data_IF_200222946612
#
_entry.id   IF_200222946612
#
_cell.length_a   1.000
_cell.length_b   1.000
_cell.length_c   1.000
_cell.angle_alpha   90.00
_cell.angle_beta   90.00
_cell.angle_gamma   90.00
#
_symmetry.space_group_name_H-M   'P 1'
#
loop_
_entity.id
_entity.type
_entity.pdbx_description
1 polymer ?
#
# COMPACT_ATOMS: atom_id res chain seq x y z
N UNK A 1 -9.41 15.15 58.34
CA UNK A 1 -9.34 14.72 57.48
C UNK A 1 -7.73 14.15 57.59
N UNK A 2 -7.62 12.44 57.66
CA UNK A 2 -6.44 12.02 57.71
C UNK A 2 -5.16 12.22 56.38
N UNK A 3 -4.27 12.79 56.11
CA UNK A 3 -3.20 12.95 55.36
C UNK A 3 -3.02 11.55 54.76
N UNK A 4 -3.22 11.49 53.18
CA UNK A 4 -2.86 10.07 52.60
C UNK A 4 -1.23 9.88 52.94
N UNK A 5 -1.15 8.65 53.43
CA UNK A 5 0.12 7.73 53.94
C UNK A 5 1.25 7.89 52.58
N UNK A 6 1.88 7.85 52.53
CA UNK A 6 2.81 7.69 51.23
C UNK A 6 3.53 6.28 51.47
N UNK A 7 3.14 5.66 50.24
CA UNK A 7 3.78 4.30 51.09
C UNK A 7 4.87 4.21 50.32
N UNK A 8 5.93 4.81 51.22
CA UNK A 8 7.57 4.64 51.21
C UNK A 8 8.32 3.08 50.96
N UNK A 9 7.41 2.53 51.71
CA UNK A 9 8.31 0.61 51.66
C UNK A 9 8.16 0.65 50.33
N UNK A 10 6.63 0.77 49.48
CA UNK A 10 6.75 0.43 47.87
C UNK A 10 7.48 0.98 47.15
N UNK A 11 7.79 2.07 47.16
CA UNK A 11 8.42 3.51 46.15
C UNK A 11 9.57 2.58 46.47
N UNK A 12 10.41 2.25 47.37
CA UNK A 12 11.86 1.86 47.79
C UNK A 12 11.60 1.01 47.54
N UNK A 13 10.95 -0.52 47.41
CA UNK A 13 10.91 -1.66 46.88
C UNK A 13 10.55 -2.02 45.38
N UNK A 14 9.90 -0.91 44.37
CA UNK A 14 10.06 -0.57 43.12
C UNK A 14 10.98 0.13 42.69
N UNK A 15 11.60 0.75 43.57
CA UNK A 15 13.05 1.78 42.84
C UNK A 15 14.27 0.13 43.39
N UNK A 16 14.50 -0.25 44.08
CA UNK A 16 15.70 -1.60 44.08
C UNK A 16 15.01 -2.51 43.10
N UNK A 17 14.19 -2.70 42.60
CA UNK A 17 13.76 -3.67 41.77
C UNK A 17 13.92 -3.14 40.62
N UNK A 18 13.61 -1.84 40.14
CA UNK A 18 14.00 -1.21 38.86
C UNK A 18 15.28 -1.18 38.83
N UNK A 19 16.03 -0.42 39.88
CA UNK A 19 17.66 -0.72 39.26
C UNK A 19 18.09 -2.22 39.52
N UNK A 20 18.08 -3.43 40.09
CA UNK A 20 17.82 -4.45 39.88
C UNK A 20 17.82 -4.82 38.24
N UNK A 21 17.16 -4.09 37.62
CA UNK A 21 16.48 -4.49 36.24
C UNK A 21 17.48 -4.25 35.34
N UNK A 22 17.65 -2.68 36.07
CA UNK A 22 18.96 -1.66 35.21
C UNK A 22 20.34 -2.53 35.15
N UNK A 23 20.84 -2.90 36.61
CA UNK A 23 22.15 -3.51 36.18
C UNK A 23 22.13 -4.80 35.96
N UNK A 24 20.99 -5.69 35.44
CA UNK A 24 20.81 -6.86 34.79
C UNK A 24 20.86 -6.54 33.26
N UNK A 25 20.70 -5.21 32.75
CA UNK A 25 20.34 -4.55 31.34
C UNK A 25 22.01 -4.45 30.95
N UNK A 26 22.40 -3.73 32.32
CA UNK A 26 23.92 -2.94 32.04
C UNK A 26 24.39 -4.40 31.50
N UNK A 27 25.01 -5.52 32.79
CA UNK A 27 25.31 -6.52 32.40
C UNK A 27 25.47 -7.30 31.03
N UNK A 28 24.48 -7.46 30.61
CA UNK A 28 24.09 -7.88 29.34
C UNK A 28 23.94 -7.51 27.70
N UNK A 29 24.34 -6.02 28.02
CA UNK A 29 24.27 -4.69 27.00
C UNK A 29 25.47 -4.98 26.28
N UNK A 30 26.69 -5.65 26.72
CA UNK A 30 27.86 -5.34 25.63
C UNK A 30 28.43 -6.57 25.26
N UNK A 31 27.62 -7.77 25.70
CA UNK A 31 27.67 -8.75 24.73
C UNK A 31 26.59 -9.25 23.05
N UNK A 32 25.31 -8.07 23.58
CA UNK A 32 24.53 -8.22 22.75
C UNK A 32 24.97 -6.99 21.54
N UNK A 33 25.53 -5.48 22.16
CA UNK A 33 25.95 -4.15 21.16
C UNK A 33 27.24 -4.94 20.23
N UNK A 34 28.19 -5.55 20.97
CA UNK A 34 29.20 -6.22 20.42
C UNK A 34 29.52 -7.37 19.49
N UNK A 35 28.33 -8.19 19.89
CA UNK A 35 28.27 -9.24 19.34
C UNK A 35 28.07 -9.40 17.67
N UNK A 36 27.43 -10.65 17.01
CA UNK A 36 27.11 -10.14 15.61
C UNK A 36 25.61 -10.19 15.64
N UNK A 37 24.96 -9.00 15.07
CA UNK A 37 23.47 -8.37 15.06
C UNK A 37 22.90 -9.05 13.41
N UNK A 38 22.12 -9.91 13.25
CA UNK A 38 21.51 -9.79 11.99
C UNK A 38 20.52 -8.61 11.96
N UNK A 39 21.01 -7.97 10.93
CA UNK A 39 20.13 -6.36 10.39
C UNK A 39 20.03 -6.55 9.17
N UNK A 40 19.70 -7.57 8.29
CA UNK A 40 19.50 -7.76 6.89
C UNK A 40 18.01 -7.06 6.94
N UNK A 41 17.61 -6.40 5.99
CA UNK A 41 16.31 -6.22 5.51
C UNK A 41 16.18 -6.48 3.79
N UNK A 42 14.16 -6.78 3.56
CA UNK A 42 14.07 -7.50 2.08
C UNK A 42 15.24 -9.18 1.63
N UNK A 43 15.36 -10.04 2.68
CA UNK A 43 16.02 -11.29 2.10
C UNK A 43 15.33 -11.86 1.64
N UNK A 44 13.67 -11.90 0.88
CA UNK A 44 12.90 -12.52 0.62
C UNK A 44 13.99 -12.68 -0.57
N UNK A 45 14.07 -13.73 -1.59
CA UNK A 45 14.57 -13.91 -2.46
C UNK A 45 13.61 -13.25 -4.16
N UNK A 46 14.07 -12.28 -5.09
CA UNK A 46 13.59 -11.78 -5.54
C UNK A 46 14.40 -11.73 -7.09
N UNK A 47 13.79 -11.26 -8.15
CA UNK A 47 14.40 -11.35 -9.72
C UNK A 47 14.04 -10.06 -10.13
N UNK A 48 14.84 -9.06 -11.02
CA UNK A 48 14.58 -8.04 -11.47
C UNK A 48 14.00 -8.25 -12.82
N UNK A 49 12.77 -8.16 -13.03
CA UNK A 49 12.01 -8.53 -14.29
C UNK A 49 12.03 -7.69 -15.13
N UNK A 50 11.48 -6.21 -15.08
CA UNK A 50 11.49 -4.99 -15.89
C UNK A 50 12.09 -4.07 -15.32
N UNK A 51 12.73 -3.48 -16.08
CA UNK A 51 13.88 -1.34 -15.23
C UNK A 51 13.28 -0.90 -16.40
N UNK A 52 12.78 0.54 -15.63
CA UNK A 52 12.20 1.79 -16.85
C UNK A 52 13.40 2.73 -16.10
N UNK A 53 14.45 3.58 -16.67
CA UNK A 53 14.88 4.90 -16.15
C UNK A 53 15.59 3.95 -14.92
N UNK A 54 15.05 4.63 -13.29
CA UNK A 54 15.12 3.95 -12.20
C UNK A 54 14.39 3.33 -11.14
N UNK A 55 13.39 3.11 -11.57
CA UNK A 55 11.99 2.16 -11.66
C UNK A 55 12.29 0.37 -11.88
N UNK A 56 12.62 -0.15 -11.11
CA UNK A 56 12.73 -1.88 -10.75
C UNK A 56 11.61 -2.26 -10.77
N UNK A 57 11.28 -3.52 -11.68
CA UNK A 57 9.92 -4.60 -11.04
C UNK A 57 10.45 -5.68 -10.28
N UNK A 58 10.80 -5.73 -8.79
CA UNK A 58 10.32 -7.00 -8.43
C UNK A 58 9.62 -8.08 -8.46
N UNK A 59 9.67 -9.26 -9.15
CA UNK A 59 9.29 -10.22 -8.68
C UNK A 59 9.78 -11.23 -8.38
N UNK A 60 9.08 -11.85 -6.67
CA UNK A 60 9.07 -12.63 -5.73
C UNK A 60 9.15 -14.09 -6.19
N UNK A 61 10.01 -15.01 -6.27
CA UNK A 61 10.17 -16.70 -6.22
C UNK A 61 9.42 -16.69 -5.35
N UNK A 62 8.33 -17.74 -5.77
CA UNK A 62 7.29 -18.67 -4.99
C UNK A 62 7.65 -19.28 -4.24
N UNK A 63 7.30 -19.66 -2.96
CA UNK A 63 7.91 -20.45 -1.57
C UNK A 63 7.11 -21.67 -1.80
N UNK A 64 6.15 -22.02 -2.53
CA UNK A 64 5.01 -23.30 -2.62
C UNK A 64 5.24 -23.73 -4.00
N UNK A 65 4.53 -25.05 -4.15
CA UNK A 65 4.53 -25.79 -6.01
C UNK A 65 3.93 -24.37 -6.46
N UNK A 66 4.15 -24.21 -7.58
CA UNK A 66 3.78 -23.70 -8.73
C UNK A 66 1.79 -23.79 -9.00
N UNK A 67 1.99 -24.89 -9.24
CA UNK A 67 0.49 -25.26 -9.42
C UNK A 67 -0.89 -24.88 -8.05
N UNK A 68 0.21 -24.58 -6.95
CA UNK A 68 -0.57 -23.65 -6.43
C UNK A 68 -0.86 -22.35 -5.82
N UNK A 69 0.20 -21.65 -6.85
CA UNK A 69 -0.16 -20.26 -6.40
C UNK A 69 -1.40 -19.58 -7.79
N UNK A 70 -1.73 -18.81 -7.30
CA UNK A 70 -3.20 -17.90 -8.29
C UNK A 70 -2.70 -17.27 -9.56
N UNK A 71 -3.35 -17.57 -9.73
CA UNK A 71 -3.04 -17.75 -11.66
C UNK A 71 -3.00 -16.03 -11.83
N UNK A 72 -3.87 -15.62 -11.22
CA UNK A 72 -3.79 -13.58 -11.08
C UNK A 72 -2.67 -13.06 -10.05
N UNK A 73 -1.32 -12.81 -10.88
CA UNK A 73 -0.62 -11.55 -10.17
C UNK A 73 -0.85 -10.70 -9.54
N UNK A 74 -0.17 -10.52 -8.31
CA UNK A 74 -0.69 -9.03 -7.32
C UNK A 74 0.46 -7.96 -7.78
N UNK A 75 0.24 -6.96 -8.18
CA UNK A 75 1.20 -5.76 -7.93
C UNK A 75 1.05 -5.12 -7.29
N UNK A 76 1.73 -4.88 -6.16
CA UNK A 76 2.06 -3.77 -4.89
C UNK A 76 2.95 -2.68 -5.43
N UNK A 77 2.32 -1.82 -5.07
CA UNK A 77 2.59 -0.43 -5.36
C UNK A 77 2.79 0.26 -3.50
N UNK A 78 4.22 0.50 -3.58
CA UNK A 78 4.42 1.22 -2.18
C UNK A 78 4.59 2.88 -2.47
N UNK A 79 4.63 3.37 -1.14
CA UNK A 79 4.80 4.88 -1.25
C UNK A 79 6.16 5.53 -1.74
N UNK A 80 6.06 6.72 -1.99
CA UNK A 80 7.21 7.47 -3.20
C UNK A 80 8.79 7.75 -1.89
N UNK A 81 7.76 7.65 -0.51
CA UNK A 81 8.12 8.56 0.88
C UNK A 81 8.77 6.91 1.88
N UNK A 82 9.66 6.66 2.22
CA UNK A 82 10.59 5.78 2.32
C UNK A 82 10.94 4.46 1.41
N UNK A 83 11.04 3.07 1.88
CA UNK A 83 11.20 2.20 0.51
C UNK A 83 10.13 0.82 1.04
N UNK A 84 9.84 0.36 -0.02
CA UNK A 84 9.20 -0.96 -0.40
C UNK A 84 9.58 -2.18 0.76
N UNK A 85 11.11 -1.63 1.07
CA UNK A 85 11.46 -2.88 2.10
C UNK A 85 10.85 -3.16 3.21
N UNK A 86 9.93 -2.18 3.84
CA UNK A 86 9.41 -2.20 5.46
C UNK A 86 7.88 -3.58 4.84
N UNK A 87 8.10 -3.91 3.63
CA UNK A 87 6.91 -5.31 3.73
C UNK A 87 7.58 -6.28 3.45
N UNK A 88 8.98 -6.39 3.75
CA UNK A 88 10.00 -7.49 4.18
C UNK A 88 11.15 -7.51 5.31
N UNK A 89 10.68 -6.57 6.21
CA UNK A 89 11.57 -6.08 7.21
C UNK A 89 12.77 -6.91 7.67
N UNK A 90 12.21 -8.36 8.40
CA UNK A 90 12.87 -9.59 8.72
C UNK A 90 12.03 -10.82 8.55
N UNK A 91 12.78 -12.10 9.00
CA UNK A 91 12.07 -13.18 9.46
C UNK A 91 10.74 -13.08 10.13
N UNK A 92 9.53 -13.50 9.92
CA UNK A 92 8.18 -13.54 11.10
C UNK A 92 7.56 -12.26 11.11
N UNK A 93 8.05 -11.29 10.25
CA UNK A 93 7.23 -9.69 10.36
C UNK A 93 7.84 -9.56 8.47
N UNK A 94 7.47 -10.28 7.51
CA UNK A 94 7.23 -10.39 6.45
C UNK A 94 5.74 -10.16 5.83
N UNK A 95 5.33 -9.15 5.04
CA UNK A 95 4.31 -9.42 4.30
C UNK A 95 4.19 -10.20 3.28
N UNK A 96 5.68 -9.98 2.40
CA UNK A 96 5.86 -10.76 1.14
C UNK A 96 5.79 -11.90 1.66
N UNK A 97 6.80 -12.36 2.38
CA UNK A 97 6.64 -13.60 2.79
C UNK A 97 5.30 -14.83 3.23
N UNK A 98 4.14 -13.80 3.88
CA UNK A 98 3.37 -14.37 4.01
C UNK A 98 2.14 -14.21 3.36
N UNK A 99 2.25 -13.63 2.32
CA UNK A 99 1.80 -13.24 0.83
C UNK A 99 2.09 -15.18 -0.07
N UNK A 100 3.26 -15.01 0.03
CA UNK A 100 4.25 -16.08 -1.51
C UNK A 100 3.64 -17.70 0.03
N UNK A 101 3.56 -17.42 0.84
CA UNK A 101 3.39 -18.83 1.58
C UNK A 101 1.98 -19.35 1.16
N UNK A 102 0.56 -17.97 1.08
CA UNK A 102 -0.36 -18.05 0.77
C UNK A 102 -0.51 -18.35 -0.86
N UNK A 103 0.21 -18.67 -1.64
CA UNK A 103 0.07 -18.94 -3.07
C UNK A 103 0.06 -17.39 -4.14
N UNK A 104 0.34 -16.41 -3.42
CA UNK A 104 -0.01 -15.00 -3.88
C UNK A 104 1.45 -15.13 -4.58
N UNK A 105 1.22 -14.76 -6.26
CA UNK A 105 2.65 -14.72 -7.42
C UNK A 105 2.40 -12.88 -7.05
N UNK A 106 3.60 -12.60 -6.63
CA UNK A 106 3.92 -11.44 -5.87
C UNK A 106 4.97 -10.38 -7.46
N UNK A 107 4.54 -9.12 -7.23
CA UNK A 107 5.16 -8.15 -7.77
C UNK A 107 4.88 -6.99 -7.05
N UNK A 108 6.33 -6.15 -7.07
CA UNK A 108 6.59 -5.32 -6.24
C UNK A 108 7.11 -4.39 -7.38
N UNK A 109 6.82 -2.53 -7.12
CA UNK A 109 7.25 -2.10 -7.62
C UNK A 109 8.40 -1.28 -6.47
N UNK A 110 10.01 -1.15 -6.92
CA UNK A 110 10.88 -0.37 -6.22
C UNK A 110 10.93 0.97 -7.23
N UNK A 111 10.76 2.00 -6.49
CA UNK A 111 11.00 3.56 -6.90
C UNK A 111 12.37 3.73 -7.32
N UNK A 112 12.80 3.14 -6.74
CA UNK A 112 14.72 3.60 -6.96
C UNK A 112 14.78 5.28 -5.99
N UNK A 113 16.26 5.62 -5.91
CA UNK A 113 16.60 7.17 -5.87
C UNK A 113 16.21 7.95 -6.42
N UNK A 114 15.29 8.95 -7.03
CA UNK A 114 15.22 10.21 -7.52
C UNK A 114 16.84 11.11 -7.46
N UNK A 115 16.69 10.92 -8.81
CA UNK A 115 17.92 12.29 -8.68
C UNK A 115 17.83 14.05 -9.22
N UNK A 116 18.37 14.93 -9.24
CA UNK A 116 18.24 16.24 -9.52
C UNK A 116 17.58 16.18 -11.36
N UNK A 117 17.58 15.39 -11.79
CA UNK A 117 17.45 15.17 -13.27
C UNK A 117 15.32 14.85 -12.80
N UNK A 118 15.04 13.93 -12.12
CA UNK A 118 13.80 13.68 -11.77
C UNK A 118 12.98 14.55 -10.99
N UNK A 119 13.51 15.78 -11.08
CA UNK A 119 12.18 17.15 -10.33
C UNK A 119 11.69 17.20 -11.01
N UNK A 120 11.26 17.04 -12.39
CA UNK A 120 10.49 17.23 -13.19
C UNK A 120 9.20 16.28 -13.18
N UNK A 121 9.56 15.22 -12.97
CA UNK A 121 8.21 14.02 -13.10
C UNK A 121 7.08 14.21 -11.98
N UNK A 122 6.02 13.95 -12.67
CA UNK A 122 4.45 14.78 -12.26
C UNK A 122 3.85 12.93 -11.61
N UNK A 123 2.74 13.53 -11.17
CA UNK A 123 1.80 11.89 -10.84
C UNK A 123 1.49 11.09 -12.16
N UNK A 124 1.68 12.06 -12.82
CA UNK A 124 1.04 11.17 -14.41
C UNK A 124 2.27 10.49 -15.05
N UNK A 125 3.23 11.31 -14.94
CA UNK A 125 4.68 10.29 -15.30
C UNK A 125 5.00 8.81 -14.45
N UNK A 126 4.04 9.51 -13.04
CA UNK A 126 4.20 7.83 -12.18
C UNK A 126 2.81 6.96 -12.52
N UNK A 127 1.78 7.66 -12.70
CA UNK A 127 0.71 6.93 -13.05
C UNK A 127 0.41 5.81 -14.03
N UNK A 128 0.13 6.78 -15.39
CA UNK A 128 0.27 7.02 -16.62
C UNK A 128 1.62 6.63 -17.51
N UNK A 129 2.97 7.04 -16.52
CA UNK A 129 4.23 6.25 -17.34
C UNK A 129 4.05 4.84 -16.50
N UNK A 130 5.66 5.27 -15.69
CA UNK A 130 5.64 3.84 -15.25
C UNK A 130 4.49 2.72 -14.63
N UNK A 131 3.69 3.38 -13.70
CA UNK A 131 2.91 1.72 -13.39
C UNK A 131 2.04 1.67 -14.50
N UNK A 132 1.88 1.88 -15.84
CA UNK A 132 1.14 1.58 -16.68
C UNK A 132 2.25 0.54 -17.32
N UNK A 133 3.32 1.31 -18.06
CA UNK A 133 4.53 0.38 -18.37
C UNK A 133 4.44 -1.27 -17.55
N UNK A 134 4.35 -1.20 -16.13
CA UNK A 134 4.34 -2.47 -15.58
C UNK A 134 3.46 -3.10 -15.47
N UNK A 135 2.61 -2.41 -15.18
CA UNK A 135 0.67 -2.79 -15.28
C UNK A 135 0.96 -4.02 -16.66
N UNK A 136 1.17 -3.09 -17.84
CA UNK A 136 1.01 -4.40 -19.07
C UNK A 136 1.91 -4.82 -19.68
N UNK A 137 3.03 -4.97 -18.96
CA UNK A 137 4.46 -5.86 -18.91
C UNK A 137 3.88 -7.08 -18.02
N UNK A 138 3.68 -6.94 -17.03
CA UNK A 138 2.82 -7.94 -15.95
C UNK A 138 1.57 -8.89 -17.19
N UNK A 139 0.70 -7.81 -17.22
CA UNK A 139 -0.17 -8.70 -18.14
C UNK A 139 -0.20 -9.11 -19.37
N UNK A 140 0.76 -9.05 -20.38
CA UNK A 140 1.27 -9.50 -21.48
C UNK A 140 2.03 -10.94 -20.90
N UNK A 141 3.24 -10.87 -19.85
CA UNK A 141 3.86 -12.29 -19.25
C UNK A 141 3.12 -13.11 -18.92
N UNK A 142 1.72 -12.82 -18.32
CA UNK A 142 1.15 -13.99 -17.67
C UNK A 142 -0.12 -14.01 -18.85
N UNK A 143 -0.13 -13.29 -20.28
CA UNK A 143 -1.48 -13.43 -21.06
C UNK A 143 -2.64 -13.54 -20.58
N UNK A 144 -3.08 -12.04 -19.36
CA UNK A 144 -4.44 -12.20 -18.58
C UNK A 144 -4.47 -10.53 -19.33
N UNK A 145 -5.91 -10.23 -19.22
CA UNK A 145 -6.31 -8.97 -19.85
C UNK A 145 -6.19 -7.81 -18.16
N UNK A 146 -6.14 -8.58 -17.11
CA UNK A 146 -6.15 -8.07 -15.80
C UNK A 146 -5.37 -8.14 -14.50
N UNK A 147 -4.53 -7.91 -13.90
CA UNK A 147 -4.13 -8.01 -12.72
C UNK A 147 -4.87 -7.94 -11.24
N UNK A 148 -4.19 -8.20 -10.20
CA UNK A 148 -4.87 -7.54 -9.23
C UNK A 148 -3.55 -6.33 -8.91
N UNK A 149 -4.20 -5.00 -8.04
CA UNK A 149 -3.57 -4.08 -7.80
C UNK A 149 -3.58 -3.88 -6.17
N UNK A 150 -2.24 -3.79 -5.31
CA UNK A 150 -2.54 -3.14 -4.22
C UNK A 150 -1.43 -1.92 -4.04
N UNK A 151 -2.24 -0.67 -3.39
CA UNK A 151 -1.35 0.11 -3.03
C UNK A 151 -1.46 0.51 -1.36
N UNK A 152 -0.01 1.01 -1.22
CA UNK A 152 -0.15 1.13 0.10
C UNK A 152 0.25 3.00 0.17
N UNK A 153 -0.23 3.48 1.27
CA UNK A 153 -0.09 5.16 1.55
C UNK A 153 -0.39 5.95 0.76
N UNK A 154 0.72 6.89 0.33
CA UNK A 154 0.58 7.21 -1.05
C UNK A 154 0.81 6.45 -2.50
N UNK A 155 1.44 5.50 -2.04
CA UNK A 155 1.29 4.40 -3.73
C UNK A 155 -0.59 3.86 -3.74
N UNK A 156 -1.10 3.80 -2.45
CA UNK A 156 -2.95 3.46 -2.36
C UNK A 156 -2.87 4.74 -3.43
N UNK A 157 -2.89 5.68 -2.88
CA UNK A 157 -3.91 7.10 -3.60
C UNK A 157 -3.10 6.66 -5.34
N UNK A 158 -1.99 6.74 -5.94
CA UNK A 158 -1.25 5.91 -7.36
C UNK A 158 -2.72 5.23 -7.74
N UNK A 159 -2.58 3.76 -6.43
CA UNK A 159 -3.48 2.47 -7.47
C UNK A 159 -5.13 2.82 -7.63
N UNK A 160 -5.74 3.83 -6.69
CA UNK A 160 -6.71 4.36 -6.80
C UNK A 160 -6.72 5.54 -8.04
N UNK A 161 -5.87 6.35 -8.44
CA UNK A 161 -6.11 7.17 -9.33
C UNK A 161 -6.07 6.26 -10.72
N UNK A 162 -4.83 5.34 -10.66
CA UNK A 162 -4.69 4.88 -11.92
C UNK A 162 -6.13 3.56 -12.37
N UNK A 163 -6.40 3.26 -10.87
CA UNK A 163 -7.70 1.99 -11.40
C UNK A 163 -9.16 2.58 -11.62
N UNK A 164 -9.41 4.14 -11.81
CA UNK A 164 -10.03 5.45 -12.07
C UNK A 164 -10.19 5.27 -13.38
N UNK A 165 -9.00 5.77 -13.81
CA UNK A 165 -8.13 5.93 -14.93
C UNK A 165 -8.28 4.84 -16.30
N UNK A 166 -7.59 3.27 -15.46
CA UNK A 166 -7.68 2.18 -16.42
C UNK A 166 -8.07 1.22 -16.20
N UNK A 167 -9.50 0.93 -15.48
CA UNK A 167 -10.49 -0.23 -15.07
C UNK A 167 -10.33 -1.16 -15.71
N UNK A 168 -10.19 -1.04 -16.79
CA UNK A 168 -10.31 -2.16 -17.80
C UNK A 168 -8.38 -3.29 -17.90
N UNK A 169 -7.54 -2.59 -16.52
CA UNK A 169 -6.89 -3.25 -16.94
C UNK A 169 -7.03 -3.95 -15.25
N UNK A 170 -7.35 -3.62 -14.47
CA UNK A 170 -7.36 -4.18 -12.81
C UNK A 170 -8.12 -5.20 -12.46
N UNK A 171 -8.29 -6.09 -12.19
CA UNK A 171 -9.23 -7.24 -11.59
C UNK A 171 -9.62 -6.87 -10.40
N UNK A 172 -8.98 -6.48 -9.22
CA UNK A 172 -9.51 -6.63 -8.45
C UNK A 172 -8.17 -5.48 -7.68
N UNK A 173 -8.62 -4.76 -6.29
CA UNK A 173 -8.33 -3.61 -5.91
C UNK A 173 -8.04 -3.91 -4.21
N UNK A 174 -6.62 -3.66 -4.07
CA UNK A 174 -6.68 -3.86 -2.51
C UNK A 174 -5.81 -1.90 -1.90
N UNK A 175 -6.52 -1.87 -1.03
CA UNK A 175 -5.78 -0.12 -0.65
C UNK A 175 -5.48 -0.48 1.04
N UNK A 176 -4.09 0.18 1.31
CA UNK A 176 -4.03 -0.21 2.63
C UNK A 176 -3.67 1.35 3.12
N UNK A 177 -4.06 2.11 4.18
CA UNK A 177 -3.48 3.32 4.73
C UNK A 177 -3.24 4.50 3.83
N UNK A 178 -4.05 3.91 2.94
CA UNK A 178 -3.94 5.12 1.88
C UNK A 178 -5.03 6.16 1.55
N UNK A 179 -4.23 7.56 2.09
CA UNK A 179 -5.09 8.59 2.02
C UNK A 179 -5.89 8.83 0.67
N UNK A 180 -7.21 9.11 0.66
CA UNK A 180 -8.45 9.56 -0.76
C UNK A 180 -8.74 10.96 0.09
N UNK A 181 -9.26 10.82 1.19
CA UNK A 181 -9.87 12.04 1.71
C UNK A 181 -8.76 12.86 2.61
N UNK A 182 -8.04 14.04 2.15
CA UNK A 182 -7.30 15.07 2.33
C UNK A 182 -7.84 15.99 3.74
N UNK A 183 -9.38 16.40 3.39
CA UNK A 183 -9.94 17.11 4.77
C UNK A 183 -10.23 16.90 5.53
N UNK A 184 -9.40 16.99 6.85
CA UNK A 184 -9.71 16.28 7.95
C UNK A 184 -8.72 16.79 9.10
N UNK A 185 -9.65 17.03 10.28
CA UNK A 185 -8.22 17.68 11.29
C UNK A 185 -7.69 16.26 12.27
N UNK A 186 -8.11 15.13 11.99
CA UNK A 186 -7.67 13.82 13.27
C UNK A 186 -6.45 13.93 12.86
N UNK A 187 -5.43 14.36 11.76
CA UNK A 187 -4.21 14.15 11.57
C UNK A 187 -3.50 15.48 11.50
N UNK A 188 -2.53 15.55 12.44
CA UNK A 188 -1.44 16.68 12.65
C UNK A 188 -0.50 17.06 11.06
N UNK A 189 -0.59 16.26 10.26
CA UNK A 189 -0.09 16.17 8.91
C UNK A 189 -1.00 16.77 7.99
N UNK A 190 -2.24 16.46 8.45
CA UNK A 190 -3.24 17.02 6.82
C UNK A 190 -3.28 18.68 7.68
N UNK A 191 -2.91 19.12 8.78
CA UNK A 191 -3.35 20.11 9.77
C UNK A 191 -2.59 21.17 9.02
N UNK A 192 -1.02 20.37 9.02
CA UNK A 192 0.09 21.64 8.68
C UNK A 192 0.27 21.52 6.93
N UNK A 193 -0.27 20.32 6.42
CA UNK A 193 0.20 20.33 5.08
C UNK A 193 -0.95 21.57 4.27
N UNK A 194 -2.14 22.03 4.44
CA UNK A 194 -3.15 23.24 4.17
C UNK A 194 -2.85 23.94 4.02
N UNK A 195 -1.44 24.35 4.99
CA UNK A 195 -1.25 26.16 4.96
C UNK A 195 0.60 25.93 4.48
N UNK A 196 1.20 24.99 3.99
CA UNK A 196 2.51 24.64 2.93
C UNK A 196 2.60 25.58 2.06
N UNK A 197 4.07 26.32 1.84
CA UNK A 197 3.91 26.88 0.71
C UNK A 197 4.76 25.89 -0.46
N UNK A 198 4.32 25.11 -0.58
CA UNK A 198 4.87 24.21 -1.79
C UNK A 198 5.95 24.28 -2.50
N UNK A 199 5.24 25.57 -3.18
CA UNK A 199 6.00 26.11 -4.77
C UNK A 199 6.95 26.68 -3.93
N UNK A 200 6.84 27.28 -2.32
CA UNK A 200 8.68 27.84 -2.24
C UNK A 200 9.33 26.48 -2.14
N UNK A 201 8.78 25.67 -1.32
CA UNK A 201 9.81 24.20 -0.91
C UNK A 201 10.26 23.36 -2.16
N UNK A 202 9.74 23.29 -2.96
CA UNK A 202 9.99 22.64 -4.15
C UNK A 202 11.14 23.69 -5.43
N UNK A 203 10.73 24.77 -5.13
CA UNK A 203 11.74 25.74 -5.90
C UNK A 203 12.92 25.65 -5.10
N UNK A 204 12.83 25.79 -4.06
CA UNK A 204 14.39 26.08 -2.89
C UNK A 204 15.12 24.62 -3.42
N UNK A 205 14.24 23.42 -3.08
CA UNK A 205 15.63 22.44 -2.74
C UNK A 205 15.07 21.38 -4.16
N UNK A 206 14.64 21.33 -5.33
CA UNK A 206 14.04 20.61 -6.53
C UNK A 206 13.45 19.77 -5.85
N UNK A 207 13.92 18.04 -6.01
CA UNK A 207 13.31 17.12 -5.09
C UNK A 207 12.87 17.65 -3.78
N UNK A 208 11.92 16.73 -3.05
CA UNK A 208 11.77 17.14 -1.63
C UNK A 208 12.67 16.05 -0.73
N UNK A 209 13.45 16.58 -0.13
CA UNK A 209 14.53 15.60 0.42
C UNK A 209 14.04 14.77 1.27
N UNK A 210 14.32 13.79 1.52
CA UNK A 210 14.01 12.86 2.09
C UNK A 210 13.90 12.68 3.91
N UNK A 211 15.20 13.31 4.05
CA UNK A 211 15.48 13.82 5.42
C UNK A 211 14.53 14.65 5.93
N UNK A 212 14.41 15.35 5.31
CA UNK A 212 13.47 16.91 5.66
C UNK A 212 12.22 16.23 5.99
N UNK A 213 11.41 15.44 5.25
CA UNK A 213 10.23 14.25 5.49
C UNK A 213 10.17 13.57 7.07
N UNK A 214 10.84 13.29 7.10
CA UNK A 214 11.44 12.18 8.41
C UNK A 214 11.20 13.14 9.36
N UNK A 215 12.26 14.28 9.11
CA UNK A 215 12.01 15.18 10.41
C UNK A 215 10.83 15.49 10.79
N UNK A 216 9.89 15.88 9.52
CA UNK A 216 8.62 16.03 9.92
C UNK A 216 8.09 15.15 10.29
N UNK A 217 7.81 13.94 10.11
CA UNK A 217 7.38 12.92 10.86
C UNK A 217 7.48 12.80 12.49
N UNK A 218 8.93 12.71 12.49
CA UNK A 218 9.19 12.67 13.68
C UNK A 218 8.67 13.83 14.68
N UNK A 219 8.25 14.88 13.90
CA UNK A 219 7.48 16.13 14.73
C UNK A 219 5.97 15.99 15.12
N UNK A 220 5.54 14.95 14.26
CA UNK A 220 4.24 14.52 14.51
C UNK A 220 3.67 14.07 15.52
N UNK A 221 4.54 13.39 16.42
CA UNK A 221 4.33 12.85 17.77
C UNK A 221 6.22 12.50 18.25
N UNK A 222 6.66 13.98 19.01
CA UNK A 222 7.93 13.74 19.47
C UNK A 222 7.91 13.61 20.37
N UNK A 223 7.25 13.51 21.29
CA UNK A 223 7.42 12.02 22.80
C UNK A 223 8.00 10.38 22.39
N UNK A 224 6.57 10.44 21.33
CA UNK A 224 6.48 8.67 21.16
C UNK A 224 7.66 8.36 20.23
N UNK A 225 7.98 9.01 19.11
CA UNK A 225 8.80 8.63 18.36
C UNK A 225 10.32 9.10 18.54
N UNK A 226 10.53 9.86 19.53
CA UNK A 226 11.68 10.60 19.80
C UNK A 226 12.28 10.43 21.06
N UNK A 227 11.74 10.15 22.38
CA UNK A 227 11.68 9.96 23.46
C UNK A 227 11.63 8.27 23.55
N UNK A 228 9.87 7.84 24.08
CA UNK A 228 9.76 6.76 24.05
C UNK A 228 10.71 5.95 23.64
N UNK A 229 10.86 5.80 22.56
CA UNK A 229 11.47 5.05 21.85
C UNK A 229 12.87 4.39 22.07
N UNK A 230 13.94 5.41 22.14
CA UNK A 230 14.95 5.39 22.67
C UNK A 230 15.04 4.51 24.10
N UNK A 231 14.10 5.61 24.98
CA UNK A 231 14.05 4.92 26.51
C UNK A 231 13.48 3.33 26.12
N UNK A 232 12.68 3.05 25.92
CA UNK A 232 12.10 1.82 24.94
C UNK A 232 13.28 0.97 24.58
N UNK A 233 14.47 1.61 23.92
CA UNK A 233 15.90 0.50 23.23
C UNK A 233 16.43 0.32 24.24
N UNK A 234 16.72 1.90 25.27
CA UNK A 234 17.89 1.43 26.31
C UNK A 234 17.11 0.20 27.67
N UNK A 235 16.16 0.22 28.23
CA UNK A 235 15.32 -0.54 28.43
C UNK A 235 15.67 -1.86 28.09
N UNK A 236 15.67 -2.11 26.77
CA UNK A 236 15.76 -3.71 26.15
C UNK A 236 17.29 -4.20 25.68
N UNK A 237 18.09 -3.55 25.60
CA UNK A 237 19.12 -3.41 25.15
C UNK A 237 19.79 -4.09 25.19
N UNK A 238 19.41 -5.27 26.39
CA UNK A 238 20.25 -6.73 26.75
C UNK A 238 19.20 -7.49 26.11
N UNK A 239 18.06 -7.62 25.02
CA UNK A 239 17.58 -8.10 24.16
C UNK A 239 17.86 -8.08 23.36
N UNK A 240 19.01 -9.38 22.53
CA UNK A 240 19.19 -9.02 21.00
C UNK A 240 18.27 -9.13 19.74
N UNK A 241 16.74 -9.89 20.05
CA UNK A 241 16.18 -9.86 19.17
C UNK A 241 15.62 -8.76 18.86
N UNK A 242 15.24 -7.73 20.14
CA UNK A 242 14.84 -6.31 19.48
C UNK A 242 15.81 -5.52 19.11
N UNK A 243 16.89 -5.60 19.95
CA UNK A 243 17.66 -4.75 19.64
C UNK A 243 17.82 -5.05 17.83
N UNK A 244 18.26 -6.32 17.79
CA UNK A 244 18.50 -6.37 15.85
C UNK A 244 17.06 -5.78 15.01
N UNK A 245 15.60 -6.06 15.97
CA UNK A 245 14.59 -5.14 15.12
C UNK A 245 14.86 -3.83 15.17
N UNK A 246 15.47 -3.35 16.40
CA UNK A 246 14.88 -1.80 16.49
C UNK A 246 16.32 -0.74 15.28
N UNK A 247 17.56 -2.15 15.13
CA UNK A 247 18.16 -1.52 14.14
C UNK A 247 17.77 -1.47 12.50
N UNK A 248 16.89 -2.42 12.43
CA UNK A 248 15.99 -2.69 11.12
C UNK A 248 15.24 -1.50 10.35
N UNK A 249 14.47 -1.28 11.72
CA UNK A 249 13.21 -0.34 11.60
C UNK A 249 14.21 1.09 11.44
N UNK A 250 15.45 1.47 12.02
CA UNK A 250 16.18 2.99 12.13
C UNK A 250 16.84 2.76 10.86
N UNK A 251 17.48 1.89 10.25
CA UNK A 251 17.87 1.47 8.56
C UNK A 251 16.94 1.73 7.89
N UNK A 252 15.32 1.13 7.71
CA UNK A 252 14.78 1.30 6.97
C UNK A 252 13.89 2.80 7.06
N UNK A 253 13.95 3.77 8.57
CA UNK A 253 13.83 5.12 8.39
C UNK A 253 15.00 6.46 7.65
N UNK A 254 16.29 5.44 8.17
CA UNK A 254 16.93 6.70 7.31
C UNK A 254 17.04 6.44 6.26
N UNK A 255 16.93 5.45 5.48
CA UNK A 255 16.74 5.15 4.27
C UNK A 255 15.15 5.43 3.40
N UNK A 256 15.66 6.79 3.41
CA UNK A 256 14.39 7.35 2.60
C UNK A 256 14.68 8.16 1.60
N UNK A 257 14.20 7.80 0.29
CA UNK A 257 14.87 8.68 -0.84
C UNK A 257 14.01 9.73 -0.60
N UNK A 258 14.33 11.02 -1.67
CA UNK A 258 13.68 12.07 -2.00
C UNK A 258 12.38 12.24 -2.57
N UNK A 259 11.52 13.02 -2.90
CA UNK A 259 10.19 12.53 -3.53
C UNK A 259 10.39 13.77 -4.75
N UNK A 260 9.95 13.31 -6.32
CA UNK A 260 10.09 14.29 -7.08
C UNK A 260 9.65 15.37 -6.84
N UNK A 261 10.24 16.31 -7.16
CA UNK A 261 9.74 18.02 -6.95
C UNK A 261 8.38 18.62 -6.98
N UNK A 262 8.01 17.84 -8.66
CA UNK A 262 6.94 18.43 -9.33
C UNK A 262 5.58 16.96 -9.24
N UNK A 263 5.92 16.03 -8.36
CA UNK A 263 4.62 15.36 -7.69
C UNK A 263 4.75 15.25 -6.46
N UNK A 264 5.59 15.89 -5.72
CA UNK A 264 5.10 16.26 -4.34
C UNK A 264 4.31 17.56 -4.27
N UNK A 265 4.87 19.09 -5.23
CA UNK A 265 4.07 19.59 -5.53
C UNK A 265 2.40 19.58 -6.06
N UNK A 266 2.45 18.65 -6.84
CA UNK A 266 1.08 18.17 -7.81
C UNK A 266 0.11 17.58 -6.54
N UNK A 267 0.75 16.77 -5.40
CA UNK A 267 0.35 15.87 -4.74
C UNK A 267 -0.13 17.02 -3.22
N UNK A 268 0.14 17.61 -2.93
CA UNK A 268 -0.12 18.99 -1.96
C UNK A 268 -0.98 19.74 -2.31
N UNK A 269 -0.70 20.22 -3.37
CA UNK A 269 -1.85 21.18 -3.52
C UNK A 269 -3.05 20.64 -4.34
N UNK A 270 -3.03 19.09 -5.22
CA UNK A 270 -4.23 18.89 -5.31
C UNK A 270 -4.97 17.62 -4.46
N UNK A 271 -4.47 17.10 -3.70
CA UNK A 271 -4.46 16.52 -2.46
C UNK A 271 -5.24 17.54 -1.12
N UNK A 272 -3.85 17.84 -0.66
CA UNK A 272 -4.12 18.14 0.74
C UNK A 272 -4.77 20.30 1.10
N UNK A 273 -4.23 20.84 -0.30
CA UNK A 273 -4.67 22.17 -0.70
C UNK A 273 -6.34 22.18 -1.16
N UNK A 274 -6.72 21.42 -2.03
CA UNK A 274 -7.89 21.13 -3.00
C UNK A 274 -8.56 19.97 -2.53
N UNK A 275 -8.40 18.99 -2.39
CA UNK A 275 -8.73 17.26 -1.96
C UNK A 275 -10.02 16.79 -3.21
N UNK A 276 -9.27 17.02 -4.51
CA UNK A 276 -9.84 16.86 -5.43
C UNK A 276 -9.72 15.45 -6.00
N UNK A 277 -9.30 14.77 -4.71
CA UNK A 277 -9.05 13.27 -5.88
C UNK A 277 -10.73 12.71 -5.01
N UNK A 278 -11.31 12.79 -3.76
CA UNK A 278 -12.22 12.61 -2.95
C UNK A 278 -13.14 13.02 -3.90
N UNK A 279 -13.54 13.88 -4.35
CA UNK A 279 -14.62 15.12 -5.02
C UNK A 279 -14.66 14.65 -6.33
N UNK A 280 -13.38 14.05 -6.98
CA UNK A 280 -14.26 13.35 -8.61
C UNK A 280 -13.05 14.44 -9.12
N UNK A 281 -12.59 15.69 -9.09
CA UNK A 281 -11.84 16.36 -9.91
C UNK A 281 -10.73 16.44 -9.99
N UNK A 282 -9.73 15.72 -9.42
CA UNK A 282 -8.57 15.28 -9.82
C UNK A 282 -8.27 14.93 -11.49
N UNK A 283 -7.06 16.00 -11.88
CA UNK A 283 -7.12 15.70 -13.15
C UNK A 283 -5.50 15.02 -12.96
N UNK A 284 -5.48 14.21 -14.25
CA UNK A 284 -4.07 13.45 -14.12
C UNK A 284 -4.10 12.74 -16.05
N UNK A 285 -2.79 13.68 -16.23
CA UNK A 285 -2.73 12.96 -18.14
C UNK A 285 -3.73 13.91 -18.97
N UNK A 286 -4.23 14.69 -18.36
CA UNK A 286 -5.50 15.70 -19.05
C UNK A 286 -6.81 15.01 -18.85
N UNK A 287 -6.34 13.74 -18.26
CA UNK A 287 -8.04 13.03 -17.49
C UNK A 287 -8.59 13.17 -16.40
N UNK A 288 -9.63 13.19 -16.47
CA UNK A 288 -10.31 13.38 -14.94
C UNK A 288 -10.48 11.74 -14.45
N UNK A 289 -9.85 11.88 -13.04
CA UNK A 289 -10.06 10.76 -11.82
C UNK A 289 -11.31 10.86 -11.40
N UNK A 290 -12.03 10.18 -12.23
CA UNK A 290 -14.02 9.68 -11.61
C UNK A 290 -13.67 8.48 -10.97
N UNK A 291 -13.65 8.76 -9.46
CA UNK A 291 -13.83 7.26 -8.36
C UNK A 291 -14.82 6.70 -9.17
N UNK A 292 -15.90 7.33 -9.40
CA UNK A 292 -17.30 5.93 -10.04
C UNK A 292 -16.84 4.98 -11.01
N UNK A 293 -15.47 4.93 -11.74
CA UNK A 293 -15.22 4.10 -12.75
C UNK A 293 -14.33 2.90 -12.07
N UNK A 294 -13.80 3.23 -10.47
CA UNK A 294 -13.53 1.80 -9.96
C UNK A 294 -15.03 0.95 -9.56
N UNK A 295 -14.87 0.05 -10.42
CA UNK A 295 -15.74 -0.63 -10.61
C UNK A 295 -15.34 -2.13 -9.59
N UNK A 296 -14.66 -2.43 -10.12
CA UNK A 296 -13.75 -3.91 -9.40
C UNK A 296 -13.59 -3.87 -8.19
N UNK A 297 -13.86 -5.09 -7.33
CA UNK A 297 -13.77 -5.32 -6.02
C UNK A 297 -12.61 -4.51 -5.35
N UNK A 298 -13.07 -4.06 -4.10
CA UNK A 298 -11.94 -3.33 -3.36
C UNK A 298 -12.21 -3.46 -1.76
N UNK A 299 -10.83 -3.72 -1.57
CA UNK A 299 -10.29 -4.16 0.03
C UNK A 299 -9.80 -3.11 0.56
N UNK A 300 -9.91 -2.53 1.50
CA UNK A 300 -9.90 -1.30 1.91
C UNK A 300 -9.07 -1.39 3.56
N UNK A 301 -7.98 -1.37 4.10
CA UNK A 301 -7.22 -1.58 5.00
C UNK A 301 -7.19 -0.36 5.48
N UNK A 302 -7.12 -0.15 6.63
CA UNK A 302 -6.85 1.18 7.93
C UNK A 302 -5.97 0.94 9.29
N UNK A 303 -5.33 2.15 9.78
CA UNK A 303 -5.20 1.51 11.14
C UNK A 303 -6.35 2.39 12.59
N UNK A 304 -6.71 1.60 13.55
CA UNK A 304 -7.61 2.74 14.09
C UNK A 304 -6.68 4.25 15.26
N UNK A 305 -5.46 3.23 15.18
CA UNK A 305 -4.20 4.36 15.82
C UNK A 305 -3.56 5.46 14.99
N UNK A 306 -3.66 5.46 13.34
CA UNK A 306 -2.82 5.62 12.72
C UNK A 306 -2.93 7.53 12.66
N UNK A 307 -1.86 8.04 12.96
CA UNK A 307 -1.60 9.28 13.54
C UNK A 307 -1.27 10.26 12.14
N UNK A 308 -0.55 9.39 11.07
CA UNK A 308 0.06 9.63 9.69
C UNK A 308 -0.94 10.10 8.49
N UNK A 309 -1.36 8.75 8.42
CA UNK A 309 -3.05 8.73 7.65
C UNK A 309 -4.09 8.20 8.38
N UNK A 310 -5.06 9.14 9.26
CA UNK A 310 -6.15 9.06 10.28
C UNK A 310 -7.38 7.92 9.25
N UNK A 311 -8.11 7.13 10.37
CA UNK A 311 -9.53 6.59 10.00
C UNK A 311 -10.00 7.32 8.74
N UNK A 312 -10.42 8.69 9.12
CA UNK A 312 -11.37 9.64 8.04
C UNK A 312 -10.70 9.57 6.43
N UNK A 313 -9.30 9.56 6.72
CA UNK A 313 -8.67 9.46 5.39
C UNK A 313 -8.82 8.40 4.39
N UNK A 314 -9.28 7.59 5.11
CA UNK A 314 -9.53 6.06 4.27
C UNK A 314 -10.57 5.37 4.09
N UNK A 315 -11.44 5.65 5.22
CA UNK A 315 -12.55 4.71 5.44
C UNK A 315 -13.87 5.61 4.37
N UNK A 316 -13.42 6.76 3.83
CA UNK A 316 -14.31 7.24 3.02
C UNK A 316 -14.60 6.97 1.43
N UNK A 317 -13.28 6.28 1.21
CA UNK A 317 -12.97 5.71 -0.22
C UNK A 317 -14.59 4.55 -0.52
N UNK A 318 -14.61 3.35 -0.13
CA UNK A 318 -15.47 2.90 -0.29
C UNK A 318 -17.02 2.78 -0.17
N UNK A 319 -16.83 3.86 0.15
CA UNK A 319 -18.16 4.78 -0.37
C UNK A 319 -18.74 5.88 -1.43
N UNK A 320 -17.01 6.24 -2.02
CA UNK A 320 -17.35 7.05 -3.35
C UNK A 320 -17.11 6.65 -4.32
N UNK A 321 -16.38 4.90 -3.91
CA UNK A 321 -16.01 4.20 -5.97
C UNK A 321 -17.87 3.60 -6.35
N UNK A 322 -17.29 3.46 -7.54
CA UNK A 322 -18.64 2.88 -8.36
C UNK A 322 -18.88 1.34 -7.70
N UNK A 323 -17.61 0.61 -7.49
CA UNK A 323 -17.77 -0.77 -6.80
C UNK A 323 -19.20 -1.16 -6.06
N UNK A 324 -19.64 -2.12 -6.25
CA UNK A 324 -20.48 -2.92 -5.35
C UNK A 324 -19.94 -3.84 -4.17
N UNK A 325 -18.85 -4.48 -4.45
CA UNK A 325 -18.23 -5.15 -3.68
C UNK A 325 -17.33 -4.68 -2.91
N UNK A 326 -17.43 -4.20 -2.21
CA UNK A 326 -16.44 -3.50 -1.30
C UNK A 326 -16.08 -3.75 0.24
N UNK A 327 -15.31 -3.55 1.07
CA UNK A 327 -14.79 -4.15 2.33
C UNK A 327 -13.31 -3.47 2.92
N UNK A 328 -14.90 -2.67 4.47
CA UNK A 328 -13.17 -1.99 4.71
C UNK A 328 -12.79 -3.14 6.33
N UNK A 329 -11.36 -2.83 6.27
CA UNK A 329 -11.02 -3.49 7.23
C UNK A 329 -9.93 -2.39 8.46
N UNK A 330 -10.97 -2.15 9.84
CA UNK A 330 -10.12 -1.02 10.39
C UNK A 330 -9.14 -2.78 11.46
N UNK A 331 -7.48 -1.93 11.45
CA UNK A 331 -6.79 -2.77 12.34
C UNK A 331 -6.41 -2.36 13.68
N UNK A 332 -6.37 -2.76 14.59
CA UNK A 332 -6.07 -1.95 16.04
C UNK A 332 -4.85 -1.82 16.08
N UNK A 333 -4.38 -0.91 15.07
CA UNK A 333 -2.66 -0.46 14.97
C UNK A 333 -2.63 0.60 14.76
N UNK A 334 -1.39 1.25 14.84
CA UNK A 334 -0.50 2.47 13.62
C UNK A 334 -0.54 2.18 12.30
N UNK A 335 0.35 3.61 11.60
CA UNK A 335 0.72 3.43 10.21
C UNK A 335 1.68 2.17 9.75
N UNK A 336 2.61 2.05 10.72
CA UNK A 336 3.78 0.89 10.39
C UNK A 336 3.16 -0.33 10.97
N UNK A 337 2.45 -0.13 12.21
CA UNK A 337 2.01 -1.80 13.04
C UNK A 337 1.43 -2.74 11.61
N UNK A 338 0.53 -2.03 11.21
CA UNK A 338 0.32 -3.02 10.18
C UNK A 338 1.00 -3.99 9.39
N UNK A 339 2.42 -3.87 9.35
CA UNK A 339 2.86 -4.60 8.55
C UNK A 339 4.25 -5.59 9.57
N UNK A 340 4.32 -4.84 10.70
CA UNK A 340 5.17 -5.24 11.85
C UNK A 340 5.01 -5.78 12.44
N UNK A 341 3.58 -5.69 13.32
CA UNK A 341 2.95 -6.08 14.19
C UNK A 341 2.91 -7.18 14.51
N UNK A 342 3.02 -8.20 15.47
CA UNK A 342 2.81 -9.94 15.82
C UNK A 342 0.81 -10.41 15.58
N UNK A 343 0.51 -9.69 15.83
CA UNK A 343 -0.89 -9.27 15.70
C UNK A 343 -0.96 -9.07 13.94
N UNK A 344 -0.84 -8.29 13.35
CA UNK A 344 -1.52 -7.90 12.26
C UNK A 344 -0.97 -9.01 11.18
N UNK A 345 0.35 -9.25 11.38
CA UNK A 345 1.71 -10.40 10.72
C UNK A 345 0.44 -11.91 10.42
N UNK A 346 -0.65 -12.28 11.70
CA UNK A 346 -1.44 -13.30 11.59
C UNK A 346 -2.53 -12.82 10.62
N UNK A 347 -3.03 -11.76 10.40
CA UNK A 347 -4.02 -11.36 9.84
C UNK A 347 -4.06 -10.56 8.29
N UNK A 348 -3.19 -9.51 8.14
CA UNK A 348 -3.26 -8.96 7.05
C UNK A 348 -2.77 -9.88 5.66
N UNK A 349 -2.03 -10.32 5.79
CA UNK A 349 -1.20 -11.26 4.37
C UNK A 349 -2.37 -12.09 4.14
N UNK A 350 -2.53 -12.82 5.41
CA UNK A 350 -3.87 -13.95 4.56
C UNK A 350 -5.14 -13.72 4.75
N UNK A 351 -5.28 -12.60 5.12
CA UNK A 351 -6.76 -11.73 4.76
C UNK A 351 -6.87 -11.13 3.24
N UNK A 352 -5.67 -10.60 2.68
CA UNK A 352 -5.88 -10.41 1.65
C UNK A 352 -5.50 -11.45 0.66
N UNK A 353 -4.98 -12.62 0.97
CA UNK A 353 -4.80 -13.83 -0.28
C UNK A 353 -5.84 -14.85 0.23
N UNK A 354 -6.35 -14.55 1.36
CA UNK A 354 -8.02 -15.01 1.31
C UNK A 354 -9.15 -14.70 -0.03
N UNK A 355 -9.35 -13.43 0.19
CA UNK A 355 -10.10 -12.58 -0.67
C UNK A 355 -9.73 -12.03 -1.92
N UNK A 356 -8.41 -12.49 -2.23
CA UNK A 356 -8.26 -12.59 -3.83
C UNK A 356 -8.56 -14.03 -4.24
N UNK A 357 -8.23 -15.26 -3.27
CA UNK A 357 -9.12 -16.30 -3.58
C UNK A 357 -10.41 -16.70 -4.10
N UNK A 358 -10.97 -15.90 -3.12
CA UNK A 358 -12.35 -16.05 -3.47
C UNK A 358 -12.91 -15.78 -4.61
N UNK A 359 -12.32 -14.18 -5.15
CA UNK A 359 -12.87 -13.69 -6.36
C UNK A 359 -12.18 -14.21 -7.50
N UNK A 360 -10.93 -15.76 -7.75
CA UNK A 360 -10.21 -16.16 -8.32
C UNK A 360 -11.06 -17.46 -8.93
N UNK A 361 -12.14 -17.63 -7.64
CA UNK A 361 -12.87 -19.03 -8.19
C UNK A 361 -14.13 -18.74 -9.20
N UNK A 362 -14.94 -17.50 -7.78
CA UNK A 362 -15.95 -17.23 -8.66
C UNK A 362 -16.31 -16.90 -10.17
N UNK A 363 -14.92 -16.78 -10.84
CA UNK A 363 -14.88 -16.50 -11.91
C UNK A 363 -14.74 -18.13 -12.88
N UNK A 364 -14.32 -18.91 -12.50
CA UNK A 364 -14.84 -20.14 -12.39
C UNK A 364 -16.49 -21.11 -12.38
N UNK A 365 -16.53 -20.61 -11.44
CA UNK A 365 -18.27 -21.28 -11.33
C UNK A 365 -18.74 -20.32 -12.32
N UNK A 366 -19.06 -19.06 -12.78
CA UNK A 366 -19.76 -18.35 -13.88
C UNK A 366 -19.94 -19.10 -15.09
N UNK A 367 -18.32 -19.32 -15.34
CA UNK A 367 -18.21 -19.77 -16.77
C UNK A 367 -18.65 -21.26 -17.36
N UNK A 368 -18.17 -21.83 -16.32
CA UNK A 368 -19.73 -23.43 -16.13
C UNK A 368 -20.79 -23.41 -16.17
N UNK A 369 -21.26 -22.29 -15.54
CA UNK A 369 -23.11 -21.95 -15.71
C UNK A 369 -23.47 -21.29 -17.25
N UNK A 370 -22.85 -21.14 -18.00
CA UNK A 370 -23.51 -20.63 -19.38
C UNK A 370 -23.83 -22.05 -20.36
N UNK A 371 -24.98 -22.01 -19.91
CA UNK A 371 -25.29 -23.10 -21.30
C UNK A 371 -25.38 -22.86 -23.01
N UNK A 372 -24.66 -23.76 -23.51
CA UNK A 372 -24.61 -23.61 -24.96
C UNK A 372 -25.75 -23.04 -25.41
N UNK A 373 -24.93 -22.06 -26.19
CA UNK A 373 -26.16 -21.05 -27.25
C UNK A 373 -26.95 -22.30 -28.02
N UNK A 374 -28.39 -21.91 -27.97
CA UNK A 374 -29.42 -23.20 -28.81
C UNK A 374 -28.91 -22.31 -29.89
N UNK A 375 -28.66 -23.47 -31.17
CA UNK A 375 -28.47 -23.39 -32.62
C UNK A 375 -30.24 -22.43 -33.06
N UNK A 376 -30.22 -21.53 -33.38
CA UNK A 376 -31.56 -21.42 -34.31
C UNK A 376 -31.65 -21.94 -35.59
N UNK A 377 -32.79 -22.76 -35.20
CA UNK A 377 -33.39 -24.01 -36.26
C UNK A 377 -33.81 -22.90 -37.42
N UNK A 378 -33.22 -22.81 -38.70
CA UNK A 378 -33.72 -22.30 -39.64
C UNK A 378 -34.92 -22.95 -40.29
N UNK A 379 -36.27 -22.76 -39.97
CA UNK A 379 -37.26 -23.05 -40.91
C UNK A 379 -37.53 -22.67 -42.00
N UNK A 380 -37.26 -23.54 -42.93
CA UNK A 380 -37.22 -23.39 -44.47
C UNK A 380 -38.60 -23.31 -44.77
N UNK A 381 -39.14 -22.08 -45.15
CA UNK A 381 -40.18 -22.32 -45.79
C UNK A 381 -40.15 -21.95 -47.17
N UNK A 382 -40.97 -23.26 -47.87
CA UNK A 382 -41.17 -23.75 -49.06
C UNK A 382 -42.05 -22.81 -49.76
N UNK A 383 -42.47 -21.67 -50.69
CA UNK A 383 -42.54 -20.84 -51.26
C UNK A 383 -43.40 -21.47 -52.63
N UNK A 384 -44.39 -22.36 -52.83
CA UNK A 384 -44.97 -22.85 -54.32
C UNK A 384 -45.39 -21.74 -55.19
N UNK A 385 -45.08 -21.86 -56.17
CA UNK A 385 -45.38 -21.14 -57.39
C UNK A 385 -47.03 -21.12 -57.46
N UNK A 386 -47.56 -20.17 -57.84
CA UNK A 386 -49.07 -20.37 -58.75
C UNK A 386 -48.64 -19.10 -59.44
N UNK A 387 -49.11 -19.24 -60.65
CA UNK A 387 -48.86 -18.33 -62.13
C UNK A 387 -50.29 -17.63 -62.45
N UNK A 388 -51.12 -16.74 -62.31
CA UNK A 388 -51.86 -16.84 -64.25
C UNK A 388 -52.25 -15.17 -63.77
N UNK A 389 -51.95 -14.47 -64.82
CA UNK A 389 -53.26 -13.76 -65.98
C UNK A 389 -53.29 -12.64 -66.23
N UNK A 390 -53.48 -11.56 -66.27
CA UNK A 390 -54.50 -11.15 -67.66
C UNK A 390 -54.33 -9.53 -66.95
N UNK A 391 -54.03 -8.76 -68.20
CA UNK A 391 -54.76 -7.56 -69.06
C UNK A 391 -55.43 -6.61 -68.16
N UNK A 392 -54.74 -4.94 -68.65
CA UNK A 392 -55.11 -4.39 -69.43
C UNK A 392 -55.64 -2.99 -69.30
N UNK A 393 -54.99 -1.95 -69.77
CA UNK A 393 -55.77 -0.42 -70.18
C UNK A 393 -55.65 0.10 -69.02
N UNK A 394 -55.46 1.39 -69.21
CA UNK A 394 -55.52 2.50 -70.00
C UNK A 394 -54.44 2.93 -69.65
#
# INVERSE_FOLDING_TARGET
MAQPKIPIDLILSKMAEDAGKAQARAEKAPDVLLGPLDTQIAATPYDVVYEEDRVKLKHYRPVIPTEAVLKTPLLVVYALINRETMLDLQPGRSVVQNLLKDGIDLYMVDWGYPTRKDRYLSIDDHVNGYMDNIVDFIRKEHNLPKINLMGICMGGTFCVIYSALHPEKIKNLTTTVTPTNFDTDQGLLHIWMKDVDVDRMVDAFGNMPGDMMNLGFLLLNPARLMIDKYVGFAENIGNKDFVENFVRMEKWIFDSPDVPGETFRQFVKDCYHKNLLIQSKMVVGGKRVDLKKITMPLLNFYGKYDHLVPPAACEVLTSKVGSKDTEDICLDTGHIGIYVSSRCQREFGPRIAGWLKEREEEKKESRVKKPPARKAIKKKTNAKTKASSKKSKK
#
